data_IF_962007971298
#
_entry.id   IF_962007971298
#
_cell.length_a   1.000
_cell.length_b   1.000
_cell.length_c   1.000
_cell.angle_alpha   90.00
_cell.angle_beta   90.00
_cell.angle_gamma   90.00
#
_symmetry.space_group_name_H-M   'P 1'
#
loop_
_entity.id
_entity.type
_entity.pdbx_description
1 polymer ?
#
# COMPACT_ATOMS: atom_id res chain seq x y z
N UNK A 1 50.23 -38.57 38.87
CA UNK A 1 49.08 -38.53 39.68
C UNK A 1 48.17 -36.98 40.12
N UNK A 2 47.57 -37.14 39.28
CA UNK A 2 46.35 -35.82 39.76
C UNK A 2 47.27 -34.62 39.61
N UNK A 3 46.25 -34.00 38.39
CA UNK A 3 44.53 -33.90 37.77
C UNK A 3 45.36 -32.65 36.89
N UNK A 4 44.26 -33.32 35.97
CA UNK A 4 44.07 -32.43 35.01
C UNK A 4 42.97 -31.20 34.99
N UNK A 5 42.49 -30.23 35.16
CA UNK A 5 41.44 -29.36 35.13
C UNK A 5 40.91 -28.96 33.80
N UNK A 6 39.13 -29.25 33.62
CA UNK A 6 38.64 -29.55 32.69
C UNK A 6 38.09 -28.44 32.59
N UNK A 7 38.29 -27.32 31.33
CA UNK A 7 37.87 -26.16 31.02
C UNK A 7 36.31 -26.56 30.23
N UNK A 8 35.09 -26.83 31.17
CA UNK A 8 33.73 -26.62 30.33
C UNK A 8 33.76 -25.27 29.20
N UNK A 9 33.82 -26.03 27.85
CA UNK A 9 33.54 -25.25 27.27
C UNK A 9 31.40 -25.10 26.91
N UNK A 10 30.89 -23.64 26.92
CA UNK A 10 29.66 -23.53 27.34
C UNK A 10 28.91 -24.19 25.81
N UNK A 11 28.42 -24.62 26.07
CA UNK A 11 27.21 -25.79 24.97
C UNK A 11 26.81 -24.33 23.89
N UNK A 12 26.92 -24.55 22.65
CA UNK A 12 26.47 -23.71 21.57
C UNK A 12 25.12 -24.28 21.27
N UNK A 13 24.50 -23.19 20.85
CA UNK A 13 23.02 -22.88 20.59
C UNK A 13 22.01 -23.69 20.00
N UNK A 14 21.22 -24.22 20.19
CA UNK A 14 20.65 -24.83 19.47
C UNK A 14 20.21 -24.05 18.42
N UNK A 15 21.00 -24.40 16.90
CA UNK A 15 20.34 -24.32 15.68
C UNK A 15 19.31 -23.71 15.74
N UNK A 16 18.19 -22.94 15.18
CA UNK A 16 17.27 -22.37 14.71
C UNK A 16 17.03 -22.90 13.04
N UNK A 17 16.56 -24.52 13.30
CA UNK A 17 15.84 -24.50 12.26
C UNK A 17 14.84 -24.25 11.10
N UNK A 18 15.34 -23.37 10.33
CA UNK A 18 14.73 -22.75 9.81
C UNK A 18 13.65 -24.47 8.75
N UNK A 19 12.72 -24.51 9.83
CA UNK A 19 12.06 -25.44 8.78
C UNK A 19 11.03 -24.65 7.42
N UNK A 20 11.54 -24.90 6.82
CA UNK A 20 11.07 -24.55 4.87
C UNK A 20 10.10 -25.80 5.23
N UNK A 21 8.83 -25.67 5.72
CA UNK A 21 7.20 -26.39 5.18
C UNK A 21 6.79 -25.62 4.28
N UNK A 22 6.60 -26.14 3.13
CA UNK A 22 6.15 -25.56 2.13
C UNK A 22 4.50 -24.91 2.77
N UNK A 23 4.14 -23.65 3.16
CA UNK A 23 3.24 -23.10 3.83
C UNK A 23 2.10 -22.94 3.43
N UNK A 24 1.81 -23.64 2.00
CA UNK A 24 0.34 -22.89 1.07
C UNK A 24 -0.80 -23.68 2.25
N UNK A 25 -1.39 -22.99 2.68
CA UNK A 25 -2.57 -23.21 3.46
C UNK A 25 -3.57 -23.68 2.11
N UNK A 26 -4.64 -24.72 2.43
CA UNK A 26 -5.67 -25.35 1.91
C UNK A 26 -6.68 -24.48 2.31
N UNK A 27 -7.83 -24.53 1.22
CA UNK A 27 -8.80 -24.25 0.93
C UNK A 27 -9.78 -23.25 2.38
N UNK A 28 -9.99 -24.69 3.40
CA UNK A 28 -10.99 -24.07 4.58
C UNK A 28 -9.70 -23.21 5.21
N UNK A 29 -8.99 -23.41 5.63
CA UNK A 29 -7.38 -22.78 6.36
C UNK A 29 -7.39 -21.28 5.43
N UNK A 30 -7.44 -21.44 4.11
CA UNK A 30 -7.33 -19.79 3.49
C UNK A 30 -8.26 -18.88 3.90
N UNK A 31 -9.63 -19.75 3.59
CA UNK A 31 -10.82 -19.04 3.59
C UNK A 31 -10.91 -18.66 5.33
N UNK A 32 -10.51 -19.37 6.63
CA UNK A 32 -10.90 -18.41 8.08
C UNK A 32 -9.34 -17.76 8.18
N UNK A 33 -8.70 -17.37 7.53
CA UNK A 33 -7.42 -16.35 7.37
C UNK A 33 -8.30 -15.26 6.81
N UNK A 34 -8.91 -15.29 5.51
CA UNK A 34 -9.63 -14.06 5.13
C UNK A 34 -10.70 -13.77 6.07
N UNK A 35 -11.51 -14.44 6.67
CA UNK A 35 -12.35 -14.09 7.79
C UNK A 35 -11.97 -13.07 8.68
N UNK A 36 -10.54 -13.74 9.54
CA UNK A 36 -10.23 -13.23 10.39
C UNK A 36 -9.37 -11.76 10.00
N UNK A 37 -9.40 -11.99 8.82
CA UNK A 37 -8.64 -10.00 8.16
C UNK A 37 -9.84 -8.98 8.29
N UNK A 38 -11.25 -9.59 7.48
CA UNK A 38 -12.39 -9.10 7.37
C UNK A 38 -12.60 -8.67 8.75
N UNK A 39 -12.47 -9.31 9.59
CA UNK A 39 -13.08 -9.71 11.50
C UNK A 39 -12.11 -8.61 12.35
N UNK A 40 -10.88 -8.68 11.67
CA UNK A 40 -9.73 -7.72 12.14
C UNK A 40 -10.39 -5.94 11.59
N UNK A 41 -10.79 -6.02 10.65
CA UNK A 41 -10.91 -4.80 9.80
C UNK A 41 -11.93 -4.21 10.81
N UNK A 42 -13.40 -5.02 10.73
CA UNK A 42 -14.20 -4.06 11.51
C UNK A 42 -13.95 -3.28 12.81
N UNK A 43 -13.26 -4.95 13.45
CA UNK A 43 -12.71 -4.38 14.94
C UNK A 43 -11.58 -3.05 14.90
N UNK A 44 -10.84 -2.71 13.75
CA UNK A 44 -9.78 -1.76 13.79
C UNK A 44 -9.86 -0.36 13.63
N UNK A 45 -10.71 -0.75 12.47
CA UNK A 45 -10.87 0.37 11.28
C UNK A 45 -12.72 1.03 11.60
N UNK A 46 -12.16 2.29 11.74
CA UNK A 46 -13.59 3.43 11.89
C UNK A 46 -13.75 4.05 10.54
N UNK A 47 -14.56 5.11 10.75
CA UNK A 47 -15.45 5.85 9.65
C UNK A 47 -14.39 6.68 9.30
N UNK A 48 -13.69 7.22 10.16
CA UNK A 48 -12.63 8.36 9.57
C UNK A 48 -11.47 7.67 9.01
N UNK A 49 -11.14 6.63 8.83
CA UNK A 49 -10.39 5.46 8.29
C UNK A 49 -10.29 5.68 6.64
N UNK A 50 -12.01 5.82 6.41
CA UNK A 50 -12.54 5.54 5.05
C UNK A 50 -12.73 6.84 4.09
N UNK A 51 -12.89 7.35 3.34
CA UNK A 51 -13.23 8.19 1.99
C UNK A 51 -14.28 7.52 0.95
N UNK A 52 -15.50 7.95 1.30
CA UNK A 52 -16.56 8.01 0.28
C UNK A 52 -16.00 8.48 -0.54
N UNK A 53 -16.28 7.98 -2.43
CA UNK A 53 -16.12 8.44 -3.06
C UNK A 53 -17.30 7.54 -4.75
N UNK A 54 -17.97 8.59 -4.75
CA UNK A 54 -18.36 8.25 -6.01
C UNK A 54 -18.03 7.87 -7.10
N UNK A 55 -18.30 6.80 -7.63
CA UNK A 55 -17.48 5.78 -8.74
C UNK A 55 -18.43 5.93 -9.92
N UNK A 56 -18.08 5.61 -11.06
CA UNK A 56 -18.95 5.49 -12.19
C UNK A 56 -19.22 3.92 -12.73
N UNK A 57 -19.95 3.02 -12.88
CA UNK A 57 -19.82 2.29 -12.91
C UNK A 57 -20.96 1.47 -14.04
N UNK A 58 -20.81 0.45 -15.13
CA UNK A 58 -21.26 -0.02 -16.09
C UNK A 58 -22.61 -0.76 -15.16
N UNK A 59 -23.66 -0.94 -14.95
CA UNK A 59 -24.41 -1.63 -14.80
C UNK A 59 -24.52 -2.83 -15.86
N UNK A 60 -25.53 -4.03 -15.26
CA UNK A 60 -25.68 -5.41 -16.85
C UNK A 60 -25.93 -4.73 -17.74
N UNK A 61 -26.40 -3.84 -18.24
CA UNK A 61 -27.09 -3.36 -19.65
C UNK A 61 -26.31 -2.01 -20.11
N UNK A 62 -24.88 -1.85 -19.67
CA UNK A 62 -23.99 -1.24 -20.27
C UNK A 62 -24.29 0.16 -19.94
N UNK A 63 -24.90 1.05 -19.13
CA UNK A 63 -25.18 2.43 -18.62
C UNK A 63 -24.05 2.32 -17.28
N UNK A 64 -24.15 4.19 -17.53
CA UNK A 64 -22.86 4.62 -16.28
C UNK A 64 -24.10 4.45 -15.15
N UNK A 65 -23.91 4.25 -14.01
CA UNK A 65 -24.54 4.24 -12.44
C UNK A 65 -23.34 4.76 -11.63
N UNK A 66 -24.22 5.78 -11.12
CA UNK A 66 -23.56 6.16 -9.56
C UNK A 66 -22.89 5.33 -8.94
N UNK A 67 -22.15 4.69 -8.36
CA UNK A 67 -21.81 3.65 -7.14
C UNK A 67 -21.23 4.23 -5.97
N UNK A 68 -21.54 4.29 -4.87
CA UNK A 68 -21.15 4.92 -3.69
C UNK A 68 -20.09 3.40 -2.96
N UNK A 69 -18.33 4.23 -3.52
CA UNK A 69 -17.37 3.22 -2.81
C UNK A 69 -16.58 3.86 -1.38
N UNK A 70 -16.36 2.66 -0.65
CA UNK A 70 -15.55 3.12 0.80
C UNK A 70 -14.30 2.93 0.30
N UNK A 71 -13.11 3.89 0.63
CA UNK A 71 -11.82 3.54 0.01
C UNK A 71 -11.31 3.95 1.06
N UNK A 72 -10.19 2.77 1.47
CA UNK A 72 -8.88 3.18 2.53
C UNK A 72 -8.43 4.03 2.67
N UNK A 73 -8.17 5.30 3.63
CA UNK A 73 -7.04 6.22 3.64
C UNK A 73 -5.71 5.65 4.16
N UNK A 74 -4.70 6.95 3.61
CA UNK A 74 -3.54 6.44 4.68
C UNK A 74 -3.41 5.88 6.16
N UNK A 75 -4.31 6.30 7.10
CA UNK A 75 -4.66 5.91 8.67
C UNK A 75 -5.09 4.42 8.75
N UNK A 76 -6.02 4.12 7.85
CA UNK A 76 -6.67 2.63 8.00
C UNK A 76 -5.30 1.72 7.48
N UNK A 77 -4.17 2.03 6.00
CA UNK A 77 -3.35 1.26 5.95
C UNK A 77 -2.21 1.24 7.06
N UNK A 78 -2.03 2.36 8.03
CA UNK A 78 -1.08 2.32 8.78
C UNK A 78 -1.67 1.79 9.93
N UNK A 79 -2.67 1.78 10.46
CA UNK A 79 -3.32 0.60 11.27
C UNK A 79 -3.31 -0.45 11.23
N UNK A 80 -3.55 -1.40 9.48
CA UNK A 80 -3.15 -2.59 9.76
C UNK A 80 -1.64 -2.96 9.02
N UNK A 81 -0.84 -1.94 9.16
CA UNK A 81 0.61 -1.88 8.70
C UNK A 81 0.90 -2.30 10.12
N UNK A 82 0.42 -1.70 10.84
CA UNK A 82 1.07 -1.86 12.87
C UNK A 82 0.78 -3.19 13.59
N UNK A 83 -0.99 -3.50 12.94
CA UNK A 83 -1.54 -4.71 13.54
C UNK A 83 -0.74 -6.05 13.22
N UNK A 84 -0.27 -5.80 11.91
CA UNK A 84 0.46 -7.29 11.10
C UNK A 84 1.85 -7.37 11.34
N UNK A 85 2.49 -6.02 11.69
CA UNK A 85 3.66 -5.66 12.33
C UNK A 85 4.70 -6.04 10.49
N UNK A 86 4.15 -4.86 9.45
CA UNK A 86 4.86 -4.94 8.42
C UNK A 86 5.59 -3.86 8.20
N UNK A 87 6.71 -3.87 8.16
CA UNK A 87 7.89 -2.92 7.79
C UNK A 87 8.02 -2.75 6.29
N UNK A 88 8.29 -1.30 6.04
CA UNK A 88 8.33 -0.88 4.53
C UNK A 88 9.21 -0.38 4.49
N UNK A 89 10.42 -0.29 3.21
CA UNK A 89 11.85 0.59 3.17
C UNK A 89 11.14 1.23 1.27
N UNK A 90 11.87 2.05 0.88
CA UNK A 90 12.17 2.50 -0.20
C UNK A 90 13.13 1.65 -0.80
N UNK A 91 12.42 1.05 -1.98
CA UNK A 91 13.77 0.12 -2.73
C UNK A 91 14.43 1.13 -3.94
N UNK A 92 13.81 1.40 -4.31
CA UNK A 92 13.90 2.82 -5.76
C UNK A 92 13.08 4.32 -5.47
N UNK A 93 13.81 5.40 -5.95
CA UNK A 93 13.30 6.86 -5.88
C UNK A 93 13.90 7.48 -6.97
N UNK A 94 12.90 8.05 -7.77
CA UNK A 94 13.69 9.20 -9.18
C UNK A 94 12.43 10.07 -8.97
N UNK A 95 13.16 11.55 -9.07
CA UNK A 95 12.98 12.92 -8.93
C UNK A 95 13.54 13.56 -10.13
N UNK A 96 12.33 13.77 -11.07
CA UNK A 96 12.82 14.36 -12.46
C UNK A 96 12.24 16.12 -11.83
N UNK A 97 13.09 16.45 -11.75
CA UNK A 97 13.43 18.69 -11.86
C UNK A 97 12.95 19.05 -13.11
N UNK A 98 12.51 20.25 -13.40
CA UNK A 98 12.57 21.48 -14.50
C UNK A 98 13.83 21.78 -14.36
N UNK A 99 14.19 22.62 -15.43
CA UNK A 99 14.98 23.19 -16.12
C UNK A 99 15.27 24.59 -14.86
N UNK A 100 14.00 24.73 -14.24
CA UNK A 100 14.39 26.04 -12.86
C UNK A 100 14.55 25.36 -12.01
N UNK A 101 14.89 23.93 -11.57
CA UNK A 101 14.56 23.30 -9.99
C UNK A 101 13.79 22.43 -9.49
N UNK A 102 12.25 22.90 -10.18
CA UNK A 102 10.90 22.39 -9.66
C UNK A 102 11.44 21.09 -9.40
N UNK A 103 10.17 19.88 -8.64
CA UNK A 103 10.34 18.98 -9.17
C UNK A 103 9.07 18.87 -10.18
N UNK A 104 8.87 17.93 -11.18
CA UNK A 104 8.13 17.85 -11.79
C UNK A 104 7.05 16.35 -11.97
N UNK A 105 7.95 15.39 -11.44
CA UNK A 105 7.39 14.13 -11.25
C UNK A 105 8.31 13.86 -10.00
N UNK A 106 7.86 12.90 -9.48
CA UNK A 106 8.42 11.78 -8.70
C UNK A 106 8.38 10.43 -8.28
N UNK A 107 8.54 9.37 -8.40
CA UNK A 107 8.98 8.26 -8.30
C UNK A 107 9.26 7.37 -7.30
N UNK A 108 8.32 6.51 -6.41
CA UNK A 108 8.97 5.55 -5.54
C UNK A 108 8.56 3.96 -5.73
N UNK A 109 9.31 3.53 -5.46
CA UNK A 109 8.94 2.12 -5.19
C UNK A 109 9.38 1.66 -3.72
N UNK A 110 8.53 0.85 -2.98
CA UNK A 110 8.25 0.57 -2.08
C UNK A 110 8.10 -1.00 -1.64
N UNK A 111 9.15 -1.53 -0.41
CA UNK A 111 8.80 -2.77 -0.48
C UNK A 111 7.84 -3.16 0.87
N UNK A 112 6.97 -3.93 1.26
CA UNK A 112 6.41 -4.25 2.62
C UNK A 112 6.86 -5.42 2.37
N UNK A 113 7.14 -5.43 3.92
CA UNK A 113 7.58 -7.18 4.47
C UNK A 113 7.16 -7.76 5.58
N UNK A 114 6.57 -8.56 5.87
CA UNK A 114 5.88 -9.41 6.85
C UNK A 114 7.08 -9.85 8.30
N UNK A 115 6.77 -10.19 9.54
CA UNK A 115 7.94 -11.02 9.86
C UNK A 115 8.14 -12.67 9.36
N UNK A 116 7.38 -12.71 8.81
CA UNK A 116 7.35 -14.27 8.41
C UNK A 116 8.52 -14.28 6.84
N UNK A 117 8.86 -13.56 6.61
CA UNK A 117 9.65 -12.88 5.55
C UNK A 117 8.94 -12.68 3.97
N UNK A 118 7.73 -12.90 3.99
CA UNK A 118 6.51 -12.73 2.65
C UNK A 118 6.75 -10.94 2.52
N UNK A 119 7.35 -10.65 1.14
CA UNK A 119 7.08 -9.23 0.76
C UNK A 119 6.92 -8.79 -0.56
N UNK A 120 6.01 -7.39 -1.01
CA UNK A 120 5.82 -7.33 -2.27
C UNK A 120 6.20 -5.98 -2.12
N UNK A 121 7.04 -5.85 -3.43
CA UNK A 121 7.13 -4.14 -3.86
C UNK A 121 6.48 -4.09 -5.07
N UNK A 122 5.45 -2.43 -4.79
CA UNK A 122 4.97 -1.74 -5.18
C UNK A 122 5.59 -0.35 -5.61
N UNK A 123 5.04 0.40 -6.31
CA UNK A 123 5.72 1.82 -6.76
C UNK A 123 4.63 2.49 -7.14
N UNK A 124 5.19 4.17 -7.37
CA UNK A 124 3.59 4.95 -7.41
C UNK A 124 4.47 5.70 -7.96
N UNK A 125 3.97 6.93 -8.75
CA UNK A 125 4.38 8.05 -9.46
C UNK A 125 3.63 9.47 -9.03
N UNK A 126 4.12 10.20 -8.33
CA UNK A 126 3.31 11.88 -8.76
C UNK A 126 3.63 12.76 -9.30
N UNK A 127 2.78 13.18 -10.04
CA UNK A 127 3.27 14.45 -10.89
C UNK A 127 2.67 15.78 -10.99
N UNK A 128 3.27 16.48 -11.04
CA UNK A 128 2.88 18.08 -10.94
C UNK A 128 1.63 18.46 -11.87
N UNK A 129 1.85 17.83 -13.18
CA UNK A 129 0.98 17.89 -14.14
C UNK A 129 -0.15 17.53 -13.55
N UNK A 130 -0.80 16.60 -12.53
CA UNK A 130 -1.48 16.25 -12.31
C UNK A 130 -2.16 16.93 -11.58
N UNK A 131 -4.06 16.66 -11.92
CA UNK A 131 -4.86 17.96 -11.71
C UNK A 131 -4.58 18.44 -10.03
N UNK A 132 -4.85 19.99 -10.14
CA UNK A 132 -4.60 20.44 -8.70
C UNK A 132 -3.39 20.14 -7.98
N UNK A 133 -2.01 19.87 -8.90
CA UNK A 133 -0.88 19.69 -7.97
C UNK A 133 0.24 20.47 -9.08
N UNK A 134 -0.78 21.44 -9.89
CA UNK A 134 0.17 22.89 -10.48
C UNK A 134 1.17 23.38 -9.71
N UNK A 135 0.11 24.29 -8.66
CA UNK A 135 0.48 25.00 -7.39
C UNK A 135 0.99 24.04 -5.94
N UNK A 136 1.11 22.79 -5.90
CA UNK A 136 1.33 22.40 -4.56
C UNK A 136 2.96 22.73 -4.22
N UNK A 137 3.54 22.27 -3.06
CA UNK A 137 5.05 22.42 -2.90
C UNK A 137 5.42 20.90 -3.58
N UNK A 138 6.90 21.27 -4.07
CA UNK A 138 7.72 20.19 -4.06
C UNK A 138 7.52 18.96 -3.30
N UNK A 139 7.57 18.95 -1.42
CA UNK A 139 7.32 18.39 -0.83
C UNK A 139 6.04 17.34 -0.88
N UNK A 140 4.81 18.10 -1.14
CA UNK A 140 3.92 17.50 -1.57
C UNK A 140 3.55 16.72 -2.75
N UNK A 141 4.38 16.59 -3.70
CA UNK A 141 4.34 15.92 -4.92
C UNK A 141 5.16 14.49 -4.55
N UNK A 142 6.65 14.78 -3.85
CA UNK A 142 7.62 14.09 -3.52
C UNK A 142 6.41 13.19 -2.20
N UNK A 143 5.70 13.29 -1.05
CA UNK A 143 5.29 12.99 0.05
C UNK A 143 3.52 12.56 -0.79
N UNK A 144 3.04 12.46 -1.97
CA UNK A 144 1.77 12.25 -2.17
C UNK A 144 2.59 10.52 -3.34
N UNK A 145 3.74 10.62 -3.89
CA UNK A 145 4.15 9.67 -4.87
C UNK A 145 4.85 8.91 -3.46
N UNK A 146 5.51 8.92 -2.70
CA UNK A 146 5.88 8.44 -1.81
C UNK A 146 4.78 7.22 -0.74
N UNK A 147 3.89 7.90 -0.20
CA UNK A 147 2.59 7.59 0.25
C UNK A 147 1.11 6.41 -0.60
N UNK A 148 1.51 7.05 -1.90
CA UNK A 148 0.70 5.67 -2.87
C UNK A 148 1.58 4.61 -2.59
N UNK A 149 2.75 4.75 -3.10
CA UNK A 149 3.90 3.54 -2.82
C UNK A 149 3.41 2.24 -1.69
N UNK A 150 3.87 3.02 -0.82
CA UNK A 150 3.86 2.52 0.59
C UNK A 150 2.19 2.27 0.75
N UNK A 151 1.18 3.08 0.37
CA UNK A 151 -0.33 2.26 0.85
C UNK A 151 -0.54 0.97 -0.12
N UNK A 152 0.01 1.23 -1.91
CA UNK A 152 0.44 0.10 -2.61
C UNK A 152 0.60 -1.50 -2.05
N UNK A 153 2.00 -1.13 -1.33
CA UNK A 153 2.55 -2.30 -1.19
C UNK A 153 2.39 -2.88 0.10
N UNK A 154 1.67 -2.03 0.83
CA UNK A 154 0.90 -2.40 2.42
C UNK A 154 -0.64 -3.33 1.43
N UNK A 155 -0.98 -2.61 1.10
CA UNK A 155 -2.20 -2.96 0.48
C UNK A 155 -2.32 -4.41 -0.39
N UNK A 156 -1.70 -4.64 -1.40
CA UNK A 156 -0.84 -5.85 -2.28
C UNK A 156 -0.59 -6.90 -1.03
N UNK A 157 0.12 -6.52 0.15
CA UNK A 157 0.89 -7.75 0.94
C UNK A 157 -0.58 -8.48 1.66
N UNK A 158 -1.13 -7.14 1.82
CA UNK A 158 -2.08 -7.48 3.46
C UNK A 158 -3.61 -7.97 2.97
N UNK A 159 -3.84 -6.80 1.88
CA UNK A 159 -5.09 -6.01 1.59
C UNK A 159 -5.87 -6.50 0.24
N UNK A 160 -4.80 -7.69 -0.29
CA UNK A 160 -5.36 -8.43 -1.62
C UNK A 160 -5.68 -7.57 -2.95
N UNK A 161 -4.42 -6.14 -2.49
CA UNK A 161 -4.39 -5.16 -3.39
C UNK A 161 -5.24 -4.50 -3.93
N UNK A 162 -6.36 -4.25 -2.64
CA UNK A 162 -7.54 -2.88 -2.60
C UNK A 162 -6.34 -1.63 -3.18
N UNK A 163 -7.30 -0.63 -4.24
CA UNK A 163 -7.28 0.48 -4.14
C UNK A 163 -7.08 1.53 -3.04
N UNK A 164 -6.53 2.48 -2.96
CA UNK A 164 -6.20 3.32 -1.76
C UNK A 164 -7.50 4.92 -2.04
N UNK A 165 -7.75 4.95 -1.24
CA UNK A 165 -8.33 6.91 -1.31
C UNK A 165 -7.36 7.58 -2.05
N UNK A 166 -6.71 7.45 -1.51
CA UNK A 166 -5.18 8.76 -2.75
C UNK A 166 -4.78 8.45 -4.19
N UNK A 167 -5.58 7.13 -4.36
CA UNK A 167 -5.45 6.95 -6.01
C UNK A 167 -6.54 7.03 -6.35
N UNK A 168 -7.70 6.78 -6.11
CA UNK A 168 -9.20 6.60 -6.50
C UNK A 168 -9.34 8.66 -6.49
N UNK A 169 -9.11 9.43 -5.40
CA UNK A 169 -8.97 10.94 -5.96
C UNK A 169 -8.30 11.47 -6.90
N UNK A 170 -6.98 10.73 -7.02
CA UNK A 170 -6.47 11.30 -8.62
C UNK A 170 -6.86 11.44 -9.87
N UNK A 171 -8.27 10.00 -9.92
CA UNK A 171 -8.73 9.67 -11.08
C UNK A 171 -10.19 10.52 -10.96
N UNK A 172 -10.83 10.79 -10.05
CA UNK A 172 -12.14 11.52 -9.78
C UNK A 172 -11.58 12.78 -10.61
N UNK A 173 -10.49 13.39 -9.98
CA UNK A 173 -10.35 14.37 -10.36
C UNK A 173 -9.85 14.70 -12.57
N UNK A 174 -9.36 13.41 -12.85
CA UNK A 174 -9.04 13.91 -13.85
C UNK A 174 -10.69 13.34 -14.81
N UNK A 175 -11.06 12.75 -14.49
CA UNK A 175 -12.82 12.05 -15.38
C UNK A 175 -13.20 13.58 -15.53
N UNK A 176 -13.52 14.02 -14.34
CA UNK A 176 -14.54 15.36 -13.98
C UNK A 176 -13.62 16.40 -14.82
N UNK A 177 -12.67 16.50 -14.94
CA UNK A 177 -11.86 17.74 -16.41
C UNK A 177 -12.27 17.11 -17.34
N UNK A 178 -12.03 16.09 -17.92
CA UNK A 178 -12.70 15.58 -19.36
C UNK A 178 -13.81 15.78 -19.73
N UNK A 179 -14.70 15.36 -19.15
CA UNK A 179 -16.54 15.82 -19.22
C UNK A 179 -16.25 17.45 -19.26
N UNK A 180 -15.73 18.40 -18.24
CA UNK A 180 -16.41 19.48 -18.86
C UNK A 180 -15.53 20.70 -19.76
N UNK A 181 -14.42 19.40 -20.25
CA UNK A 181 -13.83 19.93 -21.25
C UNK A 181 -14.62 19.75 -23.11
N UNK A 182 -15.46 18.57 -23.11
CA UNK A 182 -15.96 17.89 -24.04
C UNK A 182 -17.66 18.88 -24.33
N UNK A 183 -18.05 19.27 -22.43
CA UNK A 183 -19.47 20.76 -22.68
C UNK A 183 -19.20 21.47 -23.30
N UNK A 184 -17.47 22.24 -23.06
CA UNK A 184 -17.72 23.69 -23.46
C UNK A 184 -17.02 23.28 -25.00
N UNK A 185 -16.82 22.58 -25.75
CA UNK A 185 -16.67 22.33 -27.34
C UNK A 185 -17.60 22.10 -27.93
N UNK A 186 -18.77 22.51 -27.76
CA UNK A 186 -19.70 22.55 -28.69
C UNK A 186 -20.63 23.53 -28.77
#
# INVERSE_FOLDING_TARGET
MVKAEIIESPEVSKETELIATDNVPNVDVAIEQWDAYQKLCKGLLNETDYQEIIVKEKDENGNYVKVKRHFKKKSAWQKLSRAFNVDTHIVDRDIERTKMGRVKEAYYCVRATLPNGRSVESDALCSRAEKGKDKVSDHTIMSTAKTRATNRAIAELIGAGEVSAEEMTAEKQINQSKFLKEDNSS
#
